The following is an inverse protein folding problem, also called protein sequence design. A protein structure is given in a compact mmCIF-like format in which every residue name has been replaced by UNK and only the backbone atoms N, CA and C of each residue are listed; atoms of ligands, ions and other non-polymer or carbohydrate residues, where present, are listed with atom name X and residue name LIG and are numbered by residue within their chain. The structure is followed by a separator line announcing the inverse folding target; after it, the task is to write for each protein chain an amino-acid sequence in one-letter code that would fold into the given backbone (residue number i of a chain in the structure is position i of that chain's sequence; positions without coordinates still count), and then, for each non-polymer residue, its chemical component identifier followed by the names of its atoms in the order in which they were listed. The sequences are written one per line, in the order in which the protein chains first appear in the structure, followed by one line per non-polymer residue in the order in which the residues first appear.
data_IF_785140295006
#
_entry.id   IF_785140295006
#
_cell.length_a   1.000
_cell.length_b   1.000
_cell.length_c   1.000
_cell.angle_alpha   90.00
_cell.angle_beta   90.00
_cell.angle_gamma   90.00
#
_symmetry.space_group_name_H-M   'P 1'
#
loop_
_entity.id
_entity.type
_entity.pdbx_description
1 polymer ?
#
# COMPACT_ATOMS: atom_id res chain seq x y z
N UNK A 1 -0.65 1.52 7.09
CA UNK A 1 -1.42 2.53 6.03
C UNK A 1 -0.96 2.00 4.69
N UNK A 2 -2.11 1.92 4.27
CA UNK A 2 -2.37 1.78 2.91
C UNK A 2 -3.65 1.98 2.42
N UNK A 3 -4.10 3.12 1.75
CA UNK A 3 -5.50 3.32 0.97
C UNK A 3 -5.69 2.23 -0.10
N UNK A 4 -6.35 1.79 0.00
CA UNK A 4 -6.63 -0.04 -1.19
C UNK A 4 -6.31 0.86 -1.95
N UNK A 5 -5.89 0.44 -3.36
CA UNK A 5 -5.75 0.68 -4.48
C UNK A 5 -7.15 1.33 -5.31
N UNK A 6 -8.45 0.41 -5.02
CA UNK A 6 -9.74 0.70 -5.05
C UNK A 6 -10.11 2.68 -4.61
N UNK A 7 -9.30 3.01 -2.89
CA UNK A 7 -9.53 3.90 -2.60
C UNK A 7 -9.08 4.94 -3.07
N UNK A 8 -7.91 4.61 -3.61
CA UNK A 8 -6.90 5.72 -4.33
C UNK A 8 -7.61 6.16 -5.71
N UNK A 9 -8.24 5.11 -6.71
CA UNK A 9 -9.25 5.06 -7.48
C UNK A 9 -10.51 5.87 -7.47
N UNK A 10 -11.36 5.53 -6.63
CA UNK A 10 -12.58 6.44 -5.97
C UNK A 10 -12.00 8.04 -5.71
N UNK A 11 -10.98 7.74 -4.78
CA UNK A 11 -10.28 9.75 -4.13
C UNK A 11 -9.88 9.89 -6.15
N UNK A 12 -9.37 9.46 -6.52
CA UNK A 12 -8.72 10.46 -8.13
C UNK A 12 -10.69 10.54 -8.90
N UNK A 13 -11.18 9.46 -9.04
CA UNK A 13 -12.58 9.39 -9.50
C UNK A 13 -13.36 10.86 -9.06
N UNK A 14 -13.08 11.44 -7.56
CA UNK A 14 -13.94 12.17 -6.53
C UNK A 14 -12.92 13.87 -6.69
N UNK A 15 -12.27 13.35 -6.69
CA UNK A 15 -11.00 14.65 -6.31
C UNK A 15 -10.49 15.07 -8.59
N UNK A 16 -10.77 13.95 -9.35
CA UNK A 16 -10.62 14.52 -10.45
C UNK A 16 -11.85 15.06 -11.49
N UNK A 17 -12.57 14.45 -10.60
CA UNK A 17 -14.29 14.94 -10.98
C UNK A 17 -14.39 16.31 -10.29
N UNK A 18 -14.18 16.54 -9.11
CA UNK A 18 -14.25 17.73 -8.19
C UNK A 18 -13.52 19.04 -8.27
N UNK A 19 -12.59 18.73 -8.95
CA UNK A 19 -11.31 20.14 -8.75
C UNK A 19 -11.89 21.07 -9.83
N UNK A 20 -12.72 21.03 -10.84
CA UNK A 20 -13.06 21.54 -12.23
C UNK A 20 -13.93 22.11 -12.35
N UNK A 21 -14.79 23.18 -11.78
CA UNK A 21 -15.86 23.26 -12.34
C UNK A 21 -16.56 25.19 -11.55
N UNK A 22 -16.47 25.88 -12.18
CA UNK A 22 -17.76 27.18 -12.90
C UNK A 22 -17.04 28.59 -11.90
N UNK A 23 -16.99 29.59 -12.75
CA UNK A 23 -17.79 31.20 -13.41
C UNK A 23 -17.57 32.18 -14.38
N UNK A 24 -17.59 31.99 -15.45
CA UNK A 24 -17.81 33.19 -16.57
C UNK A 24 -16.42 34.23 -16.68
N UNK A 25 -16.25 34.02 -18.08
CA UNK A 25 -15.44 34.91 -19.04
C UNK A 25 -13.85 34.67 -18.80
N UNK A 26 -13.16 34.49 -19.33
CA UNK A 26 -12.77 34.91 -21.13
C UNK A 26 -12.00 34.08 -22.05
N UNK A 27 -12.19 34.25 -23.06
CA UNK A 27 -11.21 34.26 -24.37
C UNK A 27 -11.14 32.66 -25.34
N UNK A 28 -12.29 32.68 -26.54
CA UNK A 28 -12.30 30.88 -27.20
C UNK A 28 -11.23 30.79 -27.99
N UNK A 29 -10.39 31.23 -27.67
CA UNK A 29 -8.92 31.20 -28.45
C UNK A 29 -8.15 30.10 -28.61
N UNK A 30 -7.84 29.54 -27.03
CA UNK A 30 -6.88 28.70 -26.78
C UNK A 30 -7.42 27.59 -25.78
N UNK A 31 -8.46 26.56 -26.09
CA UNK A 31 -9.17 25.64 -25.75
C UNK A 31 -9.36 25.59 -24.57
N UNK A 32 -10.35 24.66 -23.58
CA UNK A 32 -11.47 24.52 -22.71
C UNK A 32 -10.10 24.63 -21.38
N UNK A 33 -10.60 25.77 -20.09
CA UNK A 33 -9.88 26.01 -19.08
C UNK A 33 -9.45 24.46 -18.65
N UNK A 34 -10.37 23.72 -18.31
CA UNK A 34 -10.37 21.94 -17.92
C UNK A 34 -9.46 21.19 -18.59
N UNK A 35 -8.90 21.35 -19.73
CA UNK A 35 -8.05 20.88 -20.70
C UNK A 35 -6.94 21.10 -20.23
N UNK A 36 -6.60 22.18 -19.90
CA UNK A 36 -5.35 23.58 -19.95
C UNK A 36 -5.08 23.09 -18.39
N UNK A 37 -6.01 23.20 -17.41
CA UNK A 37 -5.92 22.26 -16.28
C UNK A 37 -5.18 20.91 -15.63
N UNK A 38 -5.87 19.79 -16.56
CA UNK A 38 -5.40 18.62 -17.08
C UNK A 38 -4.32 18.32 -17.22
N UNK A 39 -3.87 18.95 -18.59
CA UNK A 39 -2.65 19.15 -18.55
C UNK A 39 -1.71 19.49 -17.91
N UNK A 40 -2.07 20.65 -17.18
CA UNK A 40 -0.62 21.28 -15.94
C UNK A 40 -0.70 19.87 -14.91
N UNK A 41 -1.87 19.27 -14.76
CA UNK A 41 -1.78 18.11 -13.37
C UNK A 41 -0.76 17.35 -14.17
N UNK A 42 -0.70 16.27 -15.19
CA UNK A 42 -0.05 15.77 -16.07
C UNK A 42 1.33 16.13 -16.32
N UNK A 43 1.41 17.02 -16.32
CA UNK A 43 3.02 17.91 -16.50
C UNK A 43 3.41 17.71 -15.42
N UNK A 44 3.08 18.21 -14.52
CA UNK A 44 2.97 18.38 -12.22
C UNK A 44 3.48 16.56 -12.40
N UNK A 45 2.86 15.64 -12.74
CA UNK A 45 3.16 14.55 -12.28
C UNK A 45 4.27 13.78 -13.19
N UNK A 46 4.51 14.34 -14.05
CA UNK A 46 5.56 14.04 -14.69
C UNK A 46 6.74 14.33 -14.01
N UNK A 47 7.13 15.56 -13.83
CA UNK A 47 8.16 16.52 -13.12
C UNK A 47 8.01 16.23 -11.94
N UNK A 48 7.34 15.49 -11.01
CA UNK A 48 7.41 15.06 -9.73
C UNK A 48 8.29 13.65 -9.83
N UNK A 49 7.43 12.88 -10.71
CA UNK A 49 8.44 11.84 -11.13
C UNK A 49 9.83 11.80 -11.52
N UNK A 50 10.29 12.44 -12.25
CA UNK A 50 11.92 12.22 -12.60
C UNK A 50 12.47 13.59 -13.02
N UNK A 51 11.76 15.29 -13.11
CA UNK A 51 12.38 16.54 -13.19
C UNK A 51 12.46 17.25 -12.07
N UNK A 52 12.06 17.28 -10.86
CA UNK A 52 11.61 18.00 -9.93
C UNK A 52 13.01 17.56 -8.68
N UNK A 53 13.90 16.53 -9.14
CA UNK A 53 15.23 16.36 -7.74
C UNK A 53 14.38 16.17 -6.56
N UNK A 54 14.17 17.12 -5.75
CA UNK A 54 13.63 16.75 -4.66
C UNK A 54 12.49 18.01 -4.54
N UNK A 55 11.23 17.63 -3.81
CA UNK A 55 10.27 18.14 -3.10
C UNK A 55 9.75 18.22 -2.17
N UNK A 56 8.50 18.52 -1.54
CA UNK A 56 7.65 18.58 -0.71
C UNK A 56 6.10 18.42 -0.92
N UNK A 57 5.43 18.15 -0.93
CA UNK A 57 3.99 18.33 -0.87
C UNK A 57 3.24 17.57 0.36
N UNK A 58 2.22 19.17 0.82
CA UNK A 58 1.28 18.95 1.69
C UNK A 58 -0.20 18.46 1.08
N UNK A 59 -0.92 18.10 1.93
CA UNK A 59 -2.14 17.65 1.97
C UNK A 59 -2.70 18.10 3.18
N UNK A 60 -4.33 18.56 3.21
CA UNK A 60 -5.08 18.41 4.21
C UNK A 60 -6.04 18.15 3.41
N UNK A 61 -6.90 17.14 3.99
CA UNK A 61 -8.38 16.47 3.77
C UNK A 61 -9.20 16.99 5.36
N UNK A 62 -10.60 17.71 5.14
CA UNK A 62 -11.11 17.53 5.97
C UNK A 62 -12.21 17.32 5.37
N UNK A 63 -13.45 16.40 6.42
CA UNK A 63 -14.60 16.04 5.97
C UNK A 63 -15.85 16.42 7.73
N UNK A 64 -16.61 17.25 7.37
CA UNK A 64 -17.79 17.67 8.27
C UNK A 64 -18.62 17.19 7.80
N UNK A 65 -19.63 16.90 8.72
CA UNK A 65 -21.04 16.49 8.95
C UNK A 65 -21.56 17.97 9.69
N UNK A 66 -22.75 18.22 8.90
CA UNK A 66 -23.59 19.41 9.58
C UNK A 66 -22.58 20.86 10.58
N UNK A 67 -21.39 20.56 9.67
CA UNK A 67 -20.14 21.72 10.04
C UNK A 67 -19.17 21.20 11.29
N UNK A 68 -19.83 20.03 11.99
CA UNK A 68 -18.91 18.94 12.74
C UNK A 68 -17.75 18.44 12.12
N UNK A 69 -16.33 18.63 12.51
CA UNK A 69 -15.35 17.86 11.48
C UNK A 69 -15.70 15.74 12.35
N UNK A 70 -15.83 15.42 11.28
CA UNK A 70 -15.93 13.86 11.69
C UNK A 70 -14.76 13.80 11.39
N UNK A 71 -14.20 14.17 10.32
CA UNK A 71 -12.79 13.69 10.18
C UNK A 71 -11.60 14.52 9.45
N UNK A 72 -10.36 14.41 9.86
CA UNK A 72 -9.28 15.85 9.67
C UNK A 72 -8.21 14.79 9.85
N UNK A 73 -7.53 15.03 7.88
CA UNK A 73 -5.90 14.63 8.18
C UNK A 73 -5.39 15.71 7.37
N UNK A 74 -3.58 15.67 7.95
CA UNK A 74 -3.37 16.57 7.18
C UNK A 74 -1.87 15.30 6.95
N UNK A 75 -1.07 15.68 6.17
CA UNK A 75 -0.14 15.03 5.47
C UNK A 75 1.17 15.72 4.96
N UNK A 76 2.11 15.57 5.50
CA UNK A 76 3.34 16.39 4.80
C UNK A 76 4.47 15.71 4.52
N UNK A 77 4.45 15.49 3.05
CA UNK A 77 5.48 14.22 2.27
C UNK A 77 6.56 14.73 1.55
N UNK A 78 7.96 14.83 2.21
CA UNK A 78 9.02 15.36 1.51
C UNK A 78 9.43 14.25 0.54
N UNK A 79 9.81 14.02 -0.90
CA UNK A 79 10.65 13.17 -1.72
C UNK A 79 11.83 13.69 -2.20
N UNK A 80 12.92 13.12 -2.40
CA UNK A 80 13.99 13.29 -3.07
C UNK A 80 14.21 12.26 -3.89
N UNK A 81 13.73 12.21 -5.12
CA UNK A 81 14.02 11.58 -6.29
C UNK A 81 15.40 10.63 -6.92
N UNK A 82 16.62 11.71 -6.42
CA UNK A 82 17.73 11.47 -6.72
C UNK A 82 18.35 10.34 -5.75
N UNK A 83 18.14 10.70 -4.50
CA UNK A 83 18.53 9.82 -3.13
C UNK A 83 17.41 8.44 -3.24
N UNK A 84 16.64 8.68 -3.54
CA UNK A 84 15.60 7.90 -3.79
C UNK A 84 14.78 7.61 -2.33
N UNK A 85 15.02 8.69 -1.49
CA UNK A 85 14.40 9.02 -0.04
C UNK A 85 13.21 9.43 -0.14
N UNK A 86 12.36 9.42 1.31
CA UNK A 86 10.80 10.14 1.30
C UNK A 86 11.05 10.16 2.85
N UNK A 87 10.30 10.94 2.92
CA UNK A 87 10.01 11.44 4.68
C UNK A 87 8.65 11.48 4.44
N UNK A 88 7.72 11.25 5.35
CA UNK A 88 6.35 11.58 5.35
C UNK A 88 5.37 11.21 7.03
N UNK A 89 5.05 12.34 7.59
CA UNK A 89 4.35 12.74 8.47
C UNK A 89 2.54 12.67 8.31
N UNK A 90 1.96 12.05 8.99
CA UNK A 90 0.53 12.16 8.75
C UNK A 90 -0.01 12.28 10.23
N UNK A 91 -1.23 13.80 10.66
CA UNK A 91 -1.80 13.57 11.54
C UNK A 91 -3.33 13.29 11.40
N UNK A 92 -3.83 12.25 12.06
CA UNK A 92 -5.27 12.39 11.69
C UNK A 92 -5.57 12.93 13.28
N UNK A 93 -7.03 13.48 12.91
CA UNK A 93 -8.09 13.82 13.72
C UNK A 93 -9.31 13.33 13.76
N UNK A 94 -9.79 12.58 14.76
CA UNK A 94 -11.26 11.81 14.51
C UNK A 94 -12.50 13.04 15.33
N UNK A 95 -13.42 12.29 14.86
CA UNK A 95 -15.12 13.36 15.18
C UNK A 95 -14.93 13.57 16.71
N UNK A 96 -13.79 13.04 17.64
CA UNK A 96 -14.06 13.07 19.26
C UNK A 96 -12.91 14.42 19.36
N UNK A 97 -12.06 14.82 18.26
CA UNK A 97 -11.27 15.94 18.17
C UNK A 97 -9.79 15.01 18.75
N UNK A 98 -10.06 13.53 19.16
CA UNK A 98 -8.58 12.96 19.41
C UNK A 98 -7.54 13.00 17.82
N UNK A 99 -6.29 13.31 18.21
CA UNK A 99 -5.06 13.47 17.11
C UNK A 99 -4.29 12.01 17.15
N UNK A 100 -4.30 11.48 16.45
CA UNK A 100 -3.38 10.52 16.31
C UNK A 100 -1.76 10.75 14.98
N UNK A 101 -0.80 10.49 15.21
CA UNK A 101 0.44 10.87 13.92
C UNK A 101 1.20 9.68 13.66
N UNK A 102 1.48 9.92 12.63
CA UNK A 102 1.95 8.75 11.67
C UNK A 102 3.41 9.19 11.14
N UNK A 103 4.42 8.62 11.29
CA UNK A 103 5.98 8.94 10.96
C UNK A 103 6.01 7.64 9.94
N UNK A 104 6.78 8.06 8.62
CA UNK A 104 7.66 7.72 8.14
C UNK A 104 9.32 7.81 7.61
N UNK A 105 10.22 7.20 7.42
CA UNK A 105 11.09 7.52 6.78
C UNK A 105 11.86 6.40 5.64
N UNK A 106 12.29 6.82 4.74
CA UNK A 106 12.66 5.53 3.37
C UNK A 106 13.87 6.22 2.73
N UNK A 107 14.90 4.96 2.67
CA UNK A 107 16.34 5.15 1.97
C UNK A 107 16.58 3.78 1.01
N UNK A 108 17.16 4.15 0.35
CA UNK A 108 18.25 2.79 0.20
C UNK A 108 18.68 1.81 0.72
N UNK A 109 18.89 2.53 2.10
CA UNK A 109 19.40 1.50 2.94
C UNK A 109 18.74 0.81 4.29
N UNK A 110 17.41 1.75 4.19
CA UNK A 110 16.39 1.69 5.53
C UNK A 110 15.22 2.56 5.34
N UNK A 111 14.33 1.57 6.12
CA UNK A 111 13.31 2.36 6.32
C UNK A 111 12.96 2.68 8.23
N UNK A 112 12.35 3.79 8.49
CA UNK A 112 11.81 4.07 10.00
C UNK A 112 10.62 4.13 9.92
N UNK A 113 9.70 3.50 10.80
CA UNK A 113 8.53 3.66 11.17
C UNK A 113 7.78 3.83 12.41
N UNK A 114 6.95 4.71 13.10
CA UNK A 114 6.13 4.70 14.34
C UNK A 114 5.29 5.46 14.13
N UNK A 115 4.01 4.39 14.59
CA UNK A 115 2.97 4.65 14.57
C UNK A 115 2.38 5.52 15.91
N UNK A 116 1.21 6.32 15.77
CA UNK A 116 0.66 6.96 16.87
C UNK A 116 0.00 6.55 18.05
N UNK A 117 -0.04 4.89 18.15
CA UNK A 117 -0.29 4.60 19.78
C UNK A 117 1.13 4.24 20.44
N UNK A 118 2.17 3.93 19.75
CA UNK A 118 2.92 3.43 20.48
C UNK A 118 4.75 4.23 20.53
N UNK A 119 4.98 4.71 21.37
CA UNK A 119 6.41 5.82 21.28
C UNK A 119 7.58 4.73 21.13
N UNK A 120 7.72 4.04 19.92
CA UNK A 120 8.46 3.29 19.68
C UNK A 120 8.49 3.52 17.72
N UNK A 121 10.19 3.35 17.42
CA UNK A 121 10.14 3.91 16.10
C UNK A 121 10.73 1.99 15.70
N UNK A 122 10.05 1.67 14.94
CA UNK A 122 10.42 0.60 13.39
C UNK A 122 11.59 0.54 12.81
N UNK A 123 12.63 -0.19 12.78
CA UNK A 123 13.82 0.52 12.10
C UNK A 123 14.11 -1.30 11.00
N UNK A 124 13.69 -1.08 9.87
CA UNK A 124 14.11 -2.20 9.01
C UNK A 124 15.40 -1.46 8.09
N UNK A 125 16.79 -2.37 8.27
CA UNK A 125 17.85 -2.39 7.82
C UNK A 125 17.79 -3.07 5.96
N UNK A 126 18.19 -2.86 5.28
CA UNK A 126 18.42 -3.23 3.97
C UNK A 126 19.70 -3.77 3.81
N UNK A 127 20.23 -4.94 3.23
CA UNK A 127 21.02 -5.26 2.84
C UNK A 127 21.98 -4.73 1.53
N UNK A 128 23.18 -4.25 1.55
CA UNK A 128 23.42 -3.46 -0.01
C UNK A 128 23.41 -4.15 -1.55
N UNK A 129 23.00 -5.52 -1.18
CA UNK A 129 22.70 -6.48 -2.23
C UNK A 129 21.11 -6.95 -2.64
N UNK A 130 20.29 -6.04 -2.05
CA UNK A 130 18.59 -5.98 -2.18
C UNK A 130 18.55 -5.20 -3.12
N UNK A 131 17.90 -5.86 -4.19
CA UNK A 131 17.01 -5.39 -5.18
C UNK A 131 16.05 -4.05 -5.53
N UNK A 132 16.89 -3.05 -4.69
CA UNK A 132 15.78 -1.79 -4.27
C UNK A 132 15.96 -1.09 -5.30
N UNK A 133 16.82 -0.91 -6.12
CA UNK A 133 17.67 0.39 -7.11
C UNK A 133 16.69 0.71 -7.97
N UNK A 134 15.74 0.36 -8.23
CA UNK A 134 14.62 1.07 -9.24
C UNK A 134 12.90 1.44 -8.91
N UNK A 135 13.11 0.96 -6.74
CA UNK A 135 11.82 1.42 -6.13
C UNK A 135 11.56 2.90 -6.51
N UNK A 136 10.65 3.30 -7.16
CA UNK A 136 9.93 4.64 -7.30
C UNK A 136 9.79 5.57 -6.32
N UNK A 137 10.24 6.62 -5.49
CA UNK A 137 9.39 7.01 -4.61
C UNK A 137 8.43 7.88 -4.79
N UNK A 138 7.85 7.90 -6.09
CA UNK A 138 6.75 8.60 -6.92
C UNK A 138 6.34 7.68 -7.93
N UNK A 139 5.27 7.50 -8.51
CA UNK A 139 4.75 6.95 -10.04
C UNK A 139 3.97 7.98 -10.24
N UNK A 140 3.95 7.98 -11.57
CA UNK A 140 3.21 9.24 -12.13
C UNK A 140 1.42 8.33 -12.57
N UNK A 141 0.83 8.76 -11.82
CA UNK A 141 -0.85 8.47 -11.91
C UNK A 141 -1.37 8.20 -13.04
N UNK A 142 -0.72 8.85 -14.18
CA UNK A 142 -0.71 9.07 -15.33
C UNK A 142 -0.43 7.84 -16.53
N UNK A 143 0.35 7.46 -15.66
CA UNK A 143 0.85 6.40 -16.76
C UNK A 143 1.11 4.86 -16.39
N UNK A 144 0.04 4.72 -14.90
CA UNK A 144 -0.70 3.59 -14.79
C UNK A 144 -1.41 2.75 -15.38
N UNK A 145 -1.39 1.26 -15.21
CA UNK A 145 -2.13 0.84 -16.33
C UNK A 145 -3.70 0.80 -15.78
N UNK A 146 -4.46 1.18 -17.20
CA UNK A 146 -5.89 1.74 -16.97
C UNK A 146 -5.91 3.29 -16.82
N UNK A 147 -4.75 4.30 -16.85
CA UNK A 147 -5.21 5.42 -16.64
C UNK A 147 -6.39 6.10 -17.96
N UNK A 148 -5.64 5.69 -18.75
CA UNK A 148 -6.11 5.99 -20.31
C UNK A 148 -7.55 5.93 -20.30
N UNK A 149 -8.11 5.09 -20.08
CA UNK A 149 -9.45 4.21 -19.80
C UNK A 149 -10.58 5.16 -19.00
N UNK A 150 -9.63 5.16 -17.97
CA UNK A 150 -10.03 6.53 -16.80
C UNK A 150 -10.43 7.67 -16.78
N UNK A 151 -8.98 8.31 -17.97
CA UNK A 151 -9.35 9.78 -18.28
C UNK A 151 -10.34 9.95 -19.17
N UNK A 152 -10.92 8.59 -20.00
CA UNK A 152 -11.91 8.64 -21.29
C UNK A 152 -13.27 9.08 -20.05
N UNK A 153 -13.41 8.05 -19.23
CA UNK A 153 -14.41 8.21 -18.48
C UNK A 153 -14.52 9.68 -18.07
N UNK A 154 -13.75 9.84 -17.13
CA UNK A 154 -13.71 11.68 -16.82
C UNK A 154 -13.55 12.54 -17.81
N UNK A 155 -13.48 12.34 -19.07
CA UNK A 155 -13.38 13.51 -20.10
C UNK A 155 -14.94 13.35 -20.38
N UNK A 156 -15.36 12.01 -20.55
CA UNK A 156 -16.93 11.76 -20.92
C UNK A 156 -18.23 12.35 -19.74
N UNK A 157 -17.94 12.25 -18.24
CA UNK A 157 -18.33 12.83 -17.53
C UNK A 157 -18.49 14.07 -17.29
N UNK A 158 -17.12 14.80 -17.35
CA UNK A 158 -17.05 15.95 -17.56
C UNK A 158 -17.70 17.05 -18.64
N UNK A 159 -17.58 16.58 -19.76
CA UNK A 159 -18.33 16.60 -20.84
C UNK A 159 -18.42 18.23 -20.74
N UNK A 160 -20.07 19.01 -20.98
CA UNK A 160 -20.25 20.14 -21.12
C UNK A 160 -19.70 20.75 -20.00
N UNK A 161 -19.26 20.37 -18.51
CA UNK A 161 -18.81 20.84 -17.53
C UNK A 161 -17.34 21.72 -17.85
N UNK A 162 -16.71 21.47 -18.72
CA UNK A 162 -15.35 21.47 -19.28
C UNK A 162 -15.42 23.53 -19.71
N UNK A 163 -16.63 24.19 -19.74
CA UNK A 163 -16.48 25.33 -20.07
C UNK A 163 -16.39 25.79 -19.11
N UNK A 164 -16.79 25.28 -17.91
CA UNK A 164 -17.23 26.34 -16.47
C UNK A 164 -15.20 26.25 -15.45
N UNK A 165 -14.23 25.60 -16.02
CA UNK A 165 -13.15 25.94 -15.58
C UNK A 165 -12.55 27.33 -16.33
N UNK A 166 -12.36 28.46 -15.63
CA UNK A 166 -11.73 29.44 -16.10
C UNK A 166 -10.09 29.49 -15.88
N UNK A 167 -9.65 30.33 -16.76
CA UNK A 167 -8.40 30.43 -16.76
C UNK A 167 -7.98 31.92 -16.64
N UNK A 168 -6.68 32.76 -15.64
CA UNK A 168 -6.26 33.56 -15.81
C UNK A 168 -4.74 34.14 -15.81
N UNK A 169 -4.36 34.24 -16.96
CA UNK A 169 -2.71 34.50 -16.88
C UNK A 169 -2.64 35.07 -15.22
N UNK A 170 -1.19 34.65 -14.69
CA UNK A 170 -1.04 35.30 -14.02
C UNK A 170 0.47 36.44 -14.19
N UNK A 171 0.63 37.54 -13.71
CA UNK A 171 1.87 38.58 -13.95
C UNK A 171 3.03 37.76 -14.00
N UNK A 172 3.33 36.73 -13.51
CA UNK A 172 4.96 36.23 -13.40
C UNK A 172 4.83 35.08 -14.13
N UNK A 173 3.68 35.12 -15.46
CA UNK A 173 3.47 34.27 -16.35
C UNK A 173 2.91 32.69 -16.29
N UNK A 174 2.56 32.46 -14.58
CA UNK A 174 1.69 31.32 -14.29
C UNK A 174 0.70 31.61 -14.54
N UNK A 175 -0.51 30.86 -13.85
CA UNK A 175 -1.62 30.44 -14.36
C UNK A 175 -2.48 30.48 -12.84
N UNK A 176 -3.33 30.88 -13.20
CA UNK A 176 -4.66 30.61 -11.83
C UNK A 176 -6.27 29.83 -12.61
N UNK A 177 -6.54 28.92 -11.55
CA UNK A 177 -7.33 28.24 -12.37
C UNK A 177 -8.62 28.34 -11.51
N UNK A 178 -10.20 28.46 -12.04
CA UNK A 178 -10.99 28.59 -10.72
C UNK A 178 -12.33 27.65 -11.32
N UNK A 179 -13.35 27.37 -10.30
CA UNK A 179 -14.26 27.10 -10.81
C UNK A 179 -15.05 27.07 -9.06
N UNK A 180 -16.82 27.10 -9.53
CA UNK A 180 -18.00 26.54 -8.23
C UNK A 180 -18.99 25.86 -9.29
N UNK A 181 -19.48 24.55 -9.06
CA UNK A 181 -20.61 24.75 -9.26
C UNK A 181 -21.89 24.63 -8.45
N UNK A 182 -23.30 24.95 -8.71
CA UNK A 182 -23.94 24.56 -7.76
C UNK A 182 -24.96 23.58 -8.55
N UNK A 183 -25.93 23.25 -7.68
CA UNK A 183 -26.63 21.48 -7.71
C UNK A 183 -27.36 21.21 -9.31
N UNK A 184 -27.93 22.92 -9.82
CA UNK A 184 -28.55 22.86 -10.67
C UNK A 184 -27.75 22.93 -11.82
N UNK A 185 -26.89 23.01 -12.20
CA UNK A 185 -25.45 22.47 -13.00
C UNK A 185 -24.90 21.61 -13.02
N UNK A 186 -25.16 20.18 -11.80
CA UNK A 186 -24.39 19.03 -12.15
C UNK A 186 -25.29 18.12 -13.06
N UNK A 187 -25.09 18.14 -14.01
CA UNK A 187 -25.44 16.65 -14.97
C UNK A 187 -25.96 15.26 -13.67
N UNK A 188 -27.22 14.89 -13.92
CA UNK A 188 -27.46 13.79 -13.15
C UNK A 188 -26.66 12.70 -13.12
N UNK A 189 -25.40 12.15 -14.15
CA UNK A 189 -24.74 10.96 -14.19
C UNK A 189 -23.42 11.79 -13.33
N UNK A 190 -22.72 12.71 -13.61
CA UNK A 190 -21.81 13.32 -12.45
C UNK A 190 -22.40 12.94 -10.95
N UNK A 191 -23.62 13.58 -10.71
CA UNK A 191 -24.03 13.34 -9.40
C UNK A 191 -24.07 11.98 -9.40
N UNK A 192 -24.40 10.69 -9.66
CA UNK A 192 -24.63 9.86 -9.57
C UNK A 192 -22.96 9.07 -9.24
N UNK A 193 -22.14 9.18 -10.10
CA UNK A 193 -20.97 8.79 -10.24
C UNK A 193 -20.82 9.50 -8.67
N UNK A 194 -20.42 10.53 -8.39
CA UNK A 194 -20.43 11.45 -7.66
C UNK A 194 -20.58 10.73 -6.18
N UNK A 195 -21.63 10.18 -6.15
CA UNK A 195 -22.70 9.94 -4.60
C UNK A 195 -22.43 8.65 -4.55
N UNK A 196 -21.93 7.72 -5.80
CA UNK A 196 -21.31 6.25 -5.51
C UNK A 196 -19.94 6.39 -4.77
N UNK A 197 -18.84 7.14 -5.31
CA UNK A 197 -17.78 7.14 -4.84
C UNK A 197 -17.65 7.73 -3.40
N UNK A 198 -18.88 9.01 -3.04
CA UNK A 198 -18.17 9.59 -1.52
C UNK A 198 -19.03 8.08 -0.38
N UNK A 199 -20.13 7.11 -1.17
CA UNK A 199 -21.00 6.36 -0.33
C UNK A 199 -19.47 5.20 -0.18
N UNK A 200 -18.37 5.17 -0.98
CA UNK A 200 -17.70 3.88 -0.95
C UNK A 200 -15.94 4.87 0.08
N UNK A 201 -16.11 6.17 -0.19
CA UNK A 201 -15.03 6.84 1.02
C UNK A 201 -16.03 6.64 2.55
N UNK A 202 -17.11 7.15 2.68
CA UNK A 202 -17.34 6.66 4.01
C UNK A 202 -17.49 5.36 4.46
N UNK A 203 -17.57 4.43 3.61
CA UNK A 203 -17.88 3.14 4.07
C UNK A 203 -16.60 2.69 4.29
N UNK A 204 -15.17 2.98 3.37
CA UNK A 204 -13.99 2.34 3.50
C UNK A 204 -13.31 3.09 5.09
N UNK A 205 -13.81 4.31 5.41
CA UNK A 205 -13.26 4.86 6.52
C UNK A 205 -13.74 4.67 7.53
N UNK A 206 -15.27 4.16 7.89
CA UNK A 206 -16.49 3.58 9.11
C UNK A 206 -15.25 2.42 9.02
N UNK A 207 -14.70 1.54 8.06
CA UNK A 207 -13.93 0.08 8.31
C UNK A 207 -12.98 0.37 8.93
N UNK A 208 -12.22 1.58 8.49
CA UNK A 208 -10.55 1.87 9.35
C UNK A 208 -10.84 2.65 10.53
N UNK A 209 -11.45 3.09 10.93
CA UNK A 209 -12.12 3.58 12.35
C UNK A 209 -13.60 3.36 13.10
N UNK A 210 -13.33 2.37 13.92
CA UNK A 210 -14.06 1.48 14.69
C UNK A 210 -15.10 2.63 15.73
N UNK A 211 -14.31 3.69 15.75
CA UNK A 211 -14.72 4.68 16.97
C UNK A 211 -15.29 6.18 15.81
N UNK A 212 -14.85 5.62 14.83
CA UNK A 212 -15.79 6.97 14.16
C UNK A 212 -17.00 7.21 13.75
N UNK A 213 -17.92 8.06 14.75
CA UNK A 213 -19.33 8.60 14.34
C UNK A 213 -19.35 9.87 13.31
N UNK A 214 -19.18 8.20 12.40
CA UNK A 214 -19.56 9.19 10.52
C UNK A 214 -20.95 9.04 10.98
N UNK A 215 -21.76 9.94 10.09
CA UNK A 215 -22.71 9.98 9.61
C UNK A 215 -23.45 9.05 9.50
N UNK A 216 -24.69 8.50 9.32
CA UNK A 216 -25.06 7.35 9.09
C UNK A 216 -25.87 7.79 7.55
N UNK A 217 -25.60 8.19 6.79
CA UNK A 217 -25.90 8.57 5.34
C UNK A 217 -25.74 7.20 4.59
N UNK A 218 -27.25 6.87 4.38
CA UNK A 218 -27.33 5.69 3.27
C UNK A 218 -27.95 6.03 2.32
N UNK A 219 -28.52 6.91 1.98
CA UNK A 219 -29.20 6.85 0.79
C UNK A 219 -29.22 9.11 0.39
N UNK A 220 -29.63 8.55 -0.98
CA UNK A 220 -29.82 10.23 -1.12
C UNK A 220 -29.01 11.13 -1.41
N UNK A 221 -27.74 10.27 -1.70
CA UNK A 221 -26.48 11.33 -1.59
C UNK A 221 -26.27 12.58 -3.29
N UNK A 222 -26.17 13.81 -3.00
CA UNK A 222 -26.48 14.29 -4.13
C UNK A 222 -25.40 15.57 -3.82
N UNK A 223 -24.56 16.03 -5.09
CA UNK A 223 -23.84 17.56 -4.83
C UNK A 223 -24.41 18.77 -4.62
N UNK A 224 -24.55 19.59 -4.07
CA UNK A 224 -25.11 20.51 -3.66
C UNK A 224 -24.30 22.03 -4.43
N UNK A 225 -22.93 21.90 -3.95
CA UNK A 225 -22.00 22.52 -4.26
C UNK A 225 -20.18 21.94 -4.68
N UNK A 226 -19.48 22.77 -5.63
CA UNK A 226 -18.68 22.78 -5.73
C UNK A 226 -17.61 23.98 -5.48
N UNK A 227 -16.17 23.90 -5.19
CA UNK A 227 -15.53 25.14 -5.50
C UNK A 227 -14.49 24.30 -5.36
N UNK A 228 -13.42 24.77 -6.62
CA UNK A 228 -12.03 24.28 -6.67
C UNK A 228 -11.33 26.06 -7.09
N UNK A 229 -9.91 25.83 -7.14
CA UNK A 229 -9.17 26.77 -7.57
C UNK A 229 -7.57 25.75 -7.23
N UNK A 230 -6.64 26.06 -8.19
CA UNK A 230 -5.30 25.39 -8.79
C UNK A 230 -4.61 26.93 -9.07
N UNK A 231 -3.18 26.85 -9.03
CA UNK A 231 -2.44 27.65 -9.13
C UNK A 231 -1.10 27.14 -9.82
N UNK A 232 -0.80 27.75 -10.67
CA UNK A 232 0.42 27.13 -11.82
C UNK A 232 1.20 28.06 -11.88
N UNK A 233 2.68 27.90 -11.53
CA UNK A 233 3.57 28.71 -12.22
C UNK A 233 4.00 28.61 -13.73
N UNK A 234 5.11 29.36 -13.67
CA UNK A 234 5.61 29.60 -15.35
C UNK A 234 6.49 28.59 -15.71
N UNK A 235 6.61 27.24 -15.11
CA UNK A 235 7.04 26.28 -15.63
C UNK A 235 6.08 25.33 -15.95
N UNK A 236 4.90 25.56 -15.53
CA UNK A 236 3.73 24.42 -15.83
C UNK A 236 3.37 23.59 -14.84
N UNK A 237 4.03 23.75 -13.62
CA UNK A 237 3.79 22.90 -12.44
C UNK A 237 2.88 23.38 -11.54
N UNK A 238 1.74 22.62 -11.35
CA UNK A 238 1.01 23.01 -10.40
C UNK A 238 1.72 23.24 -8.56
N UNK A 239 0.96 23.82 -8.12
CA UNK A 239 1.68 24.62 -6.93
C UNK A 239 0.93 24.46 -5.43
N UNK A 240 -0.38 25.19 -5.62
CA UNK A 240 -1.34 24.75 -5.05
C UNK A 240 -2.80 24.15 -5.78
N UNK A 241 -3.94 23.40 -5.29
CA UNK A 241 -4.73 22.93 -5.25
C UNK A 241 -6.11 22.82 -4.23
N UNK A 242 -6.95 23.69 -4.16
CA UNK A 242 -8.16 23.16 -3.27
C UNK A 242 -9.37 23.29 -3.67
N UNK A 243 -10.24 22.60 -2.97
CA UNK A 243 -11.46 21.66 -3.29
C UNK A 243 -12.21 21.89 -1.87
N UNK A 244 -13.52 22.16 -2.29
CA UNK A 244 -14.60 22.28 -1.40
C UNK A 244 -15.92 21.95 -2.13
N UNK A 245 -16.43 20.85 -1.72
CA UNK A 245 -17.94 20.00 -1.85
C UNK A 245 -18.41 19.97 -0.69
N UNK A 246 -19.88 20.72 -1.51
CA UNK A 246 -20.89 20.62 -0.18
C UNK A 246 -21.95 19.26 -0.95
N UNK A 247 -22.46 18.53 -0.25
CA UNK A 247 -23.02 17.24 -0.40
C UNK A 247 -24.42 17.64 0.14
N UNK A 248 -25.38 17.15 0.04
CA UNK A 248 -26.58 15.93 1.13
C UNK A 248 -26.97 14.74 0.81
N UNK A 249 -27.10 14.05 2.01
CA UNK A 249 -27.66 13.07 1.72
C UNK A 249 -28.55 12.44 3.56
N UNK A 250 -29.35 11.76 3.05
CA UNK A 250 -30.13 11.12 4.27
C UNK A 250 -29.85 9.72 4.62
N UNK A 251 -30.16 10.11 6.26
CA UNK A 251 -29.59 9.17 6.95
C UNK A 251 -30.96 7.74 7.05
N UNK A 252 -30.54 6.97 7.62
CA UNK A 252 -32.15 5.31 7.85
C UNK A 252 -32.73 5.88 8.17
N UNK A 253 -33.12 7.10 9.18
CA UNK A 253 -34.37 7.58 9.31
C UNK A 253 -35.17 8.63 8.44
N UNK A 254 -34.24 8.94 7.37
CA UNK A 254 -34.76 10.06 6.24
C UNK A 254 -34.76 11.22 6.63
N UNK A 255 -33.66 11.87 7.57
CA UNK A 255 -33.24 13.12 7.74
C UNK A 255 -32.11 13.30 7.47
N UNK A 256 -32.16 14.54 6.48
CA UNK A 256 -31.21 15.47 5.36
C UNK A 256 -29.74 15.77 6.73
N UNK A 257 -28.89 15.30 5.57
CA UNK A 257 -27.67 16.15 6.39
C UNK A 257 -26.45 16.28 5.31
N UNK A 258 -26.12 17.41 5.65
CA UNK A 258 -25.03 18.43 4.77
C UNK A 258 -23.77 17.69 4.88
N UNK A 259 -22.79 17.17 4.23
CA UNK A 259 -21.58 16.84 4.52
C UNK A 259 -20.58 17.49 3.31
N UNK A 260 -19.59 17.79 4.12
CA UNK A 260 -18.69 18.88 3.66
C UNK A 260 -17.35 18.45 3.48
N UNK A 261 -16.63 18.54 2.18
CA UNK A 261 -15.48 17.64 1.90
C UNK A 261 -14.37 19.48 1.14
N UNK A 262 -13.27 19.24 2.07
CA UNK A 262 -12.12 20.02 1.74
C UNK A 262 -10.49 19.87 1.78
N UNK A 263 -10.86 19.99 0.59
CA UNK A 263 -9.12 19.35 -0.02
C UNK A 263 -8.48 20.39 -0.48
N UNK A 264 -7.03 20.36 0.09
CA UNK A 264 -5.91 21.17 0.08
C UNK A 264 -4.89 20.35 -0.42
N UNK A 265 -4.16 20.61 -1.59
CA UNK A 265 -2.60 20.54 -1.87
C UNK A 265 -2.16 21.40 -1.93
N UNK A 266 -0.32 20.99 -1.85
CA UNK A 266 0.58 22.46 -1.89
C UNK A 266 1.52 21.41 -2.57
N UNK A 267 2.67 21.55 -3.01
CA UNK A 267 3.62 21.52 -3.31
C UNK A 267 4.51 22.64 -3.03
N UNK A 268 5.75 22.33 -2.72
CA UNK A 268 6.68 23.78 -2.22
C UNK A 268 8.11 23.05 -2.30
N UNK A 269 9.07 23.60 -1.66
CA UNK A 269 10.53 22.99 -1.68
C UNK A 269 10.76 22.21 -2.99
N UNK A 270 10.57 22.68 -3.93
CA UNK A 270 11.13 22.55 -5.23
C UNK A 270 13.04 22.41 -5.07
N UNK A 271 14.02 21.73 -5.31
CA UNK A 271 14.99 21.74 -5.59
C UNK A 271 16.11 21.73 -4.06
N UNK A 272 14.74 22.41 -2.89
CA UNK A 272 15.35 22.41 -1.51
C UNK A 272 15.21 21.80 -0.47
N UNK A 273 14.04 20.95 -0.70
CA UNK A 273 13.85 19.95 0.14
C UNK A 273 15.20 18.92 0.42
N UNK A 274 15.51 19.15 1.98
CA UNK A 274 15.43 18.28 2.73
C UNK A 274 15.04 17.00 3.54
N UNK A 275 15.43 15.84 3.01
CA UNK A 275 15.54 14.50 3.45
C UNK A 275 16.09 14.22 5.33
N UNK A 276 16.29 14.27 5.94
CA UNK A 276 17.12 13.73 6.98
C UNK A 276 16.86 12.76 8.12
N UNK A 277 17.32 11.60 8.17
CA UNK A 277 17.30 10.12 9.16
C UNK A 277 16.78 10.73 10.45
N UNK A 278 15.60 10.34 11.16
CA UNK A 278 15.00 11.27 12.00
C UNK A 278 16.43 10.84 13.56
N UNK A 279 16.44 11.41 14.48
CA UNK A 279 17.46 11.48 15.24
C UNK A 279 16.81 10.33 16.08
N UNK A 280 17.40 8.67 16.25
CA UNK A 280 17.31 7.80 17.07
C UNK A 280 17.84 7.55 18.61
N UNK A 281 18.41 8.53 18.72
CA UNK A 281 19.29 8.47 20.09
C UNK A 281 18.05 8.55 20.91
N UNK A 282 18.56 7.58 22.08
CA UNK A 282 17.83 7.90 23.19
C UNK A 282 16.61 7.15 23.12
N UNK A 283 15.81 7.02 21.66
CA UNK A 283 14.03 6.51 20.95
C UNK A 283 14.07 4.84 21.71
N UNK A 284 12.82 4.63 22.19
CA UNK A 284 12.71 3.09 21.79
C UNK A 284 12.89 3.00 20.38
N UNK A 285 14.13 1.82 20.00
CA UNK A 285 14.13 1.07 18.95
C UNK A 285 13.72 -0.46 18.95
N UNK A 286 13.12 -0.21 17.97
CA UNK A 286 12.91 -2.43 17.42
C UNK A 286 13.23 -2.32 15.95
N UNK A 287 13.90 -3.48 16.09
CA UNK A 287 15.00 -3.73 14.39
C UNK A 287 13.96 -4.75 14.07
N UNK A 288 13.41 -4.39 12.88
CA UNK A 288 12.45 -5.37 11.97
C UNK A 288 13.16 -5.68 11.10
N UNK A 289 13.59 -7.31 10.89
CA UNK A 289 14.28 -8.01 9.87
C UNK A 289 13.66 -8.56 8.90
N UNK A 290 13.74 -7.70 7.32
CA UNK A 290 13.05 -7.77 6.32
C UNK A 290 12.41 -8.72 6.35
N UNK A 291 11.00 -9.37 6.39
CA UNK A 291 10.54 -10.71 5.92
C UNK A 291 10.70 -11.21 4.62
N UNK A 292 11.49 -11.78 4.26
CA UNK A 292 11.96 -12.45 3.14
C UNK A 292 12.78 -13.53 3.24
N UNK A 293 13.28 -14.52 3.74
CA UNK A 293 13.65 -15.57 4.32
C UNK A 293 14.09 -16.29 5.31
N UNK A 294 14.66 -17.24 5.68
CA UNK A 294 15.17 -17.80 6.74
C UNK A 294 16.48 -16.79 7.62
N UNK A 295 16.28 -16.66 8.57
CA UNK A 295 17.22 -16.12 9.09
C UNK A 295 17.95 -16.37 10.39
N UNK A 296 19.07 -15.79 10.76
CA UNK A 296 20.02 -16.51 12.04
C UNK A 296 19.07 -16.94 13.04
N UNK A 297 18.05 -16.06 13.47
CA UNK A 297 16.98 -16.47 14.54
C UNK A 297 16.12 -17.63 14.18
N UNK A 298 16.19 -18.47 12.90
CA UNK A 298 15.40 -19.62 12.68
C UNK A 298 16.61 -20.71 12.79
N UNK A 299 17.87 -20.54 12.77
CA UNK A 299 18.81 -22.00 13.62
C UNK A 299 18.17 -22.20 14.66
N UNK A 300 18.22 -23.58 14.30
CA UNK A 300 17.95 -24.47 15.78
C UNK A 300 16.59 -25.87 14.99
N UNK A 301 16.09 -26.56 16.03
CA UNK A 301 15.89 -27.90 15.67
C UNK A 301 14.52 -27.58 15.42
N UNK A 302 13.38 -28.56 14.55
CA UNK A 302 12.37 -28.53 14.03
C UNK A 302 11.64 -29.55 13.89
N UNK A 303 10.56 -30.07 14.35
CA UNK A 303 9.66 -31.44 14.89
C UNK A 303 8.64 -31.06 14.07
N UNK A 304 8.30 -32.33 13.80
CA UNK A 304 6.66 -32.64 12.94
C UNK A 304 6.34 -34.44 12.98
N UNK A 305 5.20 -34.69 13.68
CA UNK A 305 4.94 -36.23 13.95
C UNK A 305 4.68 -36.32 12.55
N UNK A 306 5.07 -37.83 12.42
CA UNK A 306 4.39 -38.72 11.65
C UNK A 306 3.10 -39.61 12.13
N UNK A 307 2.42 -39.27 11.55
CA UNK A 307 1.14 -39.78 12.07
C UNK A 307 0.38 -40.65 10.58
N UNK A 308 -0.17 -41.90 10.92
CA UNK A 308 -1.02 -42.51 10.61
C UNK A 308 -2.21 -43.30 10.71
N UNK A 309 -3.54 -43.54 9.75
CA UNK A 309 -4.18 -43.54 10.10
C UNK A 309 -4.66 -45.12 10.01
N UNK A 310 -5.20 -46.24 11.66
CA UNK A 310 -5.05 -47.05 11.53
C UNK A 310 -6.56 -47.32 12.11
N UNK A 311 -7.38 -48.30 11.75
CA UNK A 311 -8.47 -49.01 12.14
C UNK A 311 -9.08 -47.40 12.73
N UNK A 312 -9.40 -46.27 11.83
CA UNK A 312 -9.72 -45.16 12.38
C UNK A 312 -9.63 -44.40 13.00
N UNK A 313 -8.40 -44.78 13.78
CA UNK A 313 -8.16 -43.63 14.61
C UNK A 313 -6.25 -43.27 14.45
N UNK A 314 -5.99 -42.13 14.57
CA UNK A 314 -4.56 -41.45 14.50
C UNK A 314 -3.69 -41.73 15.46
N UNK A 315 -2.85 -42.39 14.78
CA UNK A 315 -1.57 -43.44 15.54
C UNK A 315 -0.26 -42.20 15.25
N UNK A 316 0.60 -42.22 15.96
CA UNK A 316 2.21 -41.40 15.86
C UNK A 316 2.86 -42.56 15.72
N UNK A 317 2.88 -42.99 14.35
CA UNK A 317 4.33 -44.10 13.50
C UNK A 317 5.97 -43.20 14.27
N UNK A 318 5.79 -42.18 14.13
CA UNK A 318 7.41 -41.55 13.80
C UNK A 318 7.70 -40.26 14.10
N UNK A 319 8.71 -39.78 13.47
CA UNK A 319 9.11 -37.95 14.17
C UNK A 319 9.69 -37.69 12.75
N UNK A 320 9.89 -36.85 12.40
CA UNK A 320 10.76 -35.67 11.16
C UNK A 320 11.20 -34.70 12.27
N UNK A 321 12.43 -34.35 11.74
CA UNK A 321 12.89 -33.40 12.40
C UNK A 321 14.29 -33.25 10.96
N UNK A 322 13.81 -31.51 11.31
CA UNK A 322 14.59 -30.15 10.26
C UNK A 322 15.53 -29.51 11.16
N UNK A 323 16.30 -29.26 10.68
CA UNK A 323 17.43 -28.73 11.65
C UNK A 323 17.83 -27.82 10.40
N UNK A 324 18.43 -26.50 10.96
CA UNK A 324 18.42 -25.51 9.94
C UNK A 324 19.83 -25.57 10.68
N UNK A 325 21.26 -26.22 10.49
CA UNK A 325 22.74 -25.33 10.96
C UNK A 325 23.00 -24.51 11.02
N UNK A 326 22.95 -23.61 9.94
CA UNK A 326 23.50 -22.32 9.51
C UNK A 326 22.61 -21.29 8.71
N UNK A 327 22.50 -20.05 9.28
CA UNK A 327 21.88 -18.89 7.76
C UNK A 327 23.10 -17.57 8.01
N UNK A 328 23.88 -17.45 6.86
CA UNK A 328 24.92 -16.97 6.79
C UNK A 328 24.85 -16.33 5.74
N UNK A 329 25.31 -15.12 5.33
CA UNK A 329 25.27 -14.60 3.70
C UNK A 329 24.19 -14.94 3.13
N UNK A 330 23.20 -14.98 3.31
CA UNK A 330 22.21 -15.96 2.86
C UNK A 330 22.04 -17.17 2.30
N UNK A 331 22.96 -17.88 2.75
CA UNK A 331 22.77 -19.06 2.27
C UNK A 331 22.60 -20.24 3.86
N UNK A 332 21.29 -21.14 3.38
CA UNK A 332 21.29 -21.48 4.46
C UNK A 332 21.62 -23.23 4.43
N UNK A 333 21.46 -23.77 5.30
CA UNK A 333 21.79 -25.40 5.31
C UNK A 333 21.70 -26.09 6.88
N UNK A 334 21.10 -26.81 6.10
CA UNK A 334 20.51 -27.99 7.46
C UNK A 334 20.67 -29.31 7.09
N UNK A 335 20.05 -30.69 7.58
CA UNK A 335 19.46 -31.64 7.64
C UNK A 335 18.07 -31.73 7.73
N UNK A 336 17.63 -32.78 7.27
CA UNK A 336 16.26 -33.53 7.58
C UNK A 336 16.64 -35.62 7.53
N UNK A 337 15.63 -35.67 8.54
CA UNK A 337 15.67 -36.83 9.17
C UNK A 337 14.46 -38.02 9.24
N UNK A 338 13.97 -38.98 9.08
CA UNK A 338 13.03 -39.35 9.35
C UNK A 338 12.89 -40.47 10.61
N UNK A 339 12.51 -40.59 11.88
CA UNK A 339 12.57 -41.51 12.51
C UNK A 339 11.61 -42.34 12.91
N UNK A 340 11.19 -43.62 12.93
CA UNK A 340 9.62 -44.49 12.24
C UNK A 340 10.27 -45.36 14.20
N UNK A 341 8.88 -45.31 14.55
CA UNK A 341 8.51 -46.37 16.19
C UNK A 341 8.76 -47.75 15.40
N UNK A 342 9.60 -48.60 16.61
CA UNK A 342 9.46 -50.10 16.33
C UNK A 342 8.21 -50.80 15.83
N UNK A 343 8.42 -51.51 14.84
CA UNK A 343 6.89 -52.22 14.29
C UNK A 343 6.31 -51.59 13.14
N UNK A 344 6.61 -50.41 12.61
CA UNK A 344 6.01 -49.45 11.89
C UNK A 344 6.40 -49.34 10.36
N UNK A 345 8.06 -50.05 11.06
CA UNK A 345 9.14 -49.99 9.64
C UNK A 345 8.36 -50.40 8.46
N UNK A 346 7.82 -51.71 8.25
CA UNK A 346 7.59 -52.17 7.20
C UNK A 346 6.23 -51.20 6.40
N UNK A 347 5.35 -50.61 7.26
CA UNK A 347 4.25 -49.25 6.78
C UNK A 347 5.00 -48.13 6.48
N UNK A 348 6.55 -48.07 7.13
CA UNK A 348 6.87 -47.05 6.20
C UNK A 348 8.70 -46.93 6.13
N UNK A 349 8.61 -47.90 4.75
CA UNK A 349 10.20 -48.35 4.26
C UNK A 349 10.87 -47.20 4.13
N UNK A 350 10.53 -46.21 3.43
CA UNK A 350 11.02 -45.09 2.08
C UNK A 350 11.72 -44.07 2.95
N UNK A 351 12.32 -44.16 4.48
CA UNK A 351 12.66 -43.21 4.88
C UNK A 351 13.53 -42.14 4.48
N UNK A 352 13.05 -40.97 4.38
CA UNK A 352 14.16 -39.55 3.94
C UNK A 352 15.44 -39.21 5.43
N UNK A 353 16.33 -39.16 4.57
CA UNK A 353 17.49 -38.67 5.25
C UNK A 353 18.72 -37.93 4.18
N UNK A 354 18.60 -36.65 4.38
CA UNK A 354 19.58 -35.81 3.50
C UNK A 354 19.76 -34.80 4.20
N UNK A 355 20.94 -33.74 3.78
CA UNK A 355 21.30 -32.78 4.15
C UNK A 355 21.03 -31.71 2.83
N UNK A 356 20.66 -30.32 3.09
CA UNK A 356 20.41 -29.91 1.70
C UNK A 356 20.60 -28.02 2.09
N UNK A 357 21.58 -27.52 1.08
CA UNK A 357 21.98 -26.53 1.07
C UNK A 357 21.09 -25.36 0.23
N UNK A 358 20.76 -24.17 -0.06
CA UNK A 358 20.31 -22.94 -1.10
C UNK A 358 20.86 -21.66 -0.52
N UNK A 359 20.50 -20.93 -1.38
CA UNK A 359 20.94 -19.44 -1.26
C UNK A 359 19.64 -18.81 -1.11
N UNK A 360 18.70 -18.41 0.16
CA UNK A 360 17.71 -17.47 0.65
C UNK A 360 18.37 -16.31 -0.02
N UNK A 361 17.22 -15.90 -1.32
CA UNK A 361 17.31 -14.78 -2.42
C UNK A 361 15.66 -14.27 -1.83
N UNK A 362 16.12 -12.64 -1.17
CA UNK A 362 15.42 -11.64 -1.77
C UNK A 362 14.94 -11.21 -2.24
N UNK A 363 15.27 -11.82 -3.68
CA UNK A 363 14.82 -11.10 -4.83
C UNK A 363 14.50 -12.48 -6.20
N UNK A 364 14.39 -13.65 -5.68
CA UNK A 364 13.87 -14.53 -6.43
C UNK A 364 12.15 -14.93 -4.89
N UNK A 365 11.42 -15.07 -6.22
CA UNK A 365 9.94 -15.57 -5.57
C UNK A 365 9.94 -17.00 -5.14
N UNK A 366 11.14 -17.86 -5.37
CA UNK A 366 11.35 -18.92 -4.69
C UNK A 366 12.90 -19.52 -5.04
N UNK A 367 12.71 -19.49 -3.16
CA UNK A 367 14.41 -20.53 -3.08
C UNK A 367 13.96 -21.64 -2.74
N UNK A 368 14.93 -22.89 -3.70
CA UNK A 368 14.67 -24.15 -2.96
C UNK A 368 16.18 -24.69 -3.35
N UNK A 369 15.99 -26.22 -2.40
CA UNK A 369 17.05 -26.81 -2.44
C UNK A 369 16.93 -28.49 -3.14
N UNK A 370 17.99 -28.76 -3.51
CA UNK A 370 17.60 -29.89 -4.02
C UNK A 370 18.65 -31.25 -2.46
N UNK A 371 17.44 -32.31 -2.89
CA UNK A 371 17.80 -33.58 -2.03
C UNK A 371 18.02 -34.62 -2.87
N UNK A 372 18.32 -36.27 -2.34
CA UNK A 372 18.24 -37.48 -2.91
C UNK A 372 16.84 -38.06 -2.16
N UNK A 373 16.46 -38.32 -2.34
CA UNK A 373 14.80 -39.36 -1.76
C UNK A 373 15.69 -41.20 -1.21
N UNK A 374 14.80 -41.29 -0.68
CA UNK A 374 15.17 -42.90 0.61
C UNK A 374 15.54 -43.68 -1.58
N UNK A 375 14.70 -43.40 -2.31
CA UNK A 375 15.57 -44.42 -3.86
C UNK A 375 16.78 -44.09 -4.52
N UNK A 376 17.25 -42.97 -3.65
CA UNK A 376 18.45 -42.18 -4.52
C UNK A 376 17.94 -41.22 -5.65
N UNK A 377 16.53 -40.87 -5.86
CA UNK A 377 16.31 -40.20 -6.61
C UNK A 377 16.33 -38.64 -6.04
N UNK A 378 16.31 -37.86 -7.33
CA UNK A 378 16.60 -36.11 -7.19
C UNK A 378 15.74 -35.28 -6.98
N UNK A 379 15.19 -34.86 -6.14
CA UNK A 379 13.69 -33.93 -5.71
C UNK A 379 14.53 -32.47 -5.66
N UNK A 380 13.61 -31.32 -5.30
CA UNK A 380 13.76 -30.36 -5.02
C UNK A 380 12.90 -30.18 -3.76
N UNK A 381 13.02 -29.41 -2.86
CA UNK A 381 12.15 -29.03 -1.48
C UNK A 381 12.27 -27.73 -1.23
N UNK A 382 11.60 -26.88 -0.41
CA UNK A 382 11.15 -25.45 -0.21
C UNK A 382 11.47 -25.58 1.25
N UNK A 383 11.72 -24.62 2.15
CA UNK A 383 11.01 -23.91 3.27
C UNK A 383 10.66 -22.32 3.39
N UNK A 384 9.69 -22.13 3.93
CA UNK A 384 9.74 -20.77 4.49
C UNK A 384 8.85 -20.57 5.84
N UNK A 385 8.98 -19.34 6.73
CA UNK A 385 8.62 -18.83 7.65
C UNK A 385 7.10 -19.40 7.67
N UNK A 386 6.42 -19.59 8.82
CA UNK A 386 5.01 -19.88 9.23
C UNK A 386 4.71 -19.51 10.62
N UNK A 387 5.08 -18.37 11.05
CA UNK A 387 4.61 -17.84 12.38
C UNK A 387 5.89 -17.85 12.97
N UNK A 388 5.72 -17.38 14.81
CA UNK A 388 6.37 -17.66 15.49
C UNK A 388 7.21 -18.74 15.70
N UNK A 389 8.00 -19.47 16.04
CA UNK A 389 8.55 -20.75 16.30
C UNK A 389 8.28 -21.59 15.11
N UNK A 390 7.87 -21.52 14.05
CA UNK A 390 7.40 -22.35 13.28
C UNK A 390 8.03 -21.97 11.89
N UNK A 391 7.98 -23.52 11.03
CA UNK A 391 9.05 -23.24 9.64
C UNK A 391 7.83 -24.37 8.89
N UNK A 392 7.66 -23.85 7.58
CA UNK A 392 6.96 -25.01 6.79
C UNK A 392 7.59 -25.41 5.69
N UNK A 393 7.82 -26.66 5.55
CA UNK A 393 8.64 -27.74 4.65
C UNK A 393 7.83 -28.18 3.49
N UNK A 394 8.03 -28.03 2.33
CA UNK A 394 7.37 -28.27 0.77
C UNK A 394 8.57 -29.44 0.20
N UNK A 395 8.06 -30.88 0.16
CA UNK A 395 9.20 -31.54 -0.43
C UNK A 395 8.28 -32.14 -1.78
N UNK A 396 9.35 -32.45 -2.75
CA UNK A 396 8.57 -32.47 -4.18
C UNK A 396 8.07 -31.67 -5.09
N UNK A 397 8.53 -30.66 -4.67
CA UNK A 397 8.84 -29.41 -5.48
C UNK A 397 8.91 -29.29 -7.01
N UNK A 398 7.83 -29.22 -7.58
CA UNK A 398 8.35 -29.29 -9.04
C UNK A 398 7.89 -27.91 -9.76
N UNK A 399 8.81 -26.85 -9.90
CA UNK A 399 9.01 -26.03 -10.64
C UNK A 399 8.37 -25.57 -11.91
N UNK A 400 7.01 -25.05 -12.21
CA UNK A 400 6.62 -24.82 -13.32
C UNK A 400 7.08 -23.77 -14.16
N UNK A 401 7.02 -22.85 -13.41
CA UNK A 401 7.93 -21.36 -14.05
C UNK A 401 8.38 -20.73 -13.08
N UNK A 402 8.90 -19.84 -13.15
CA UNK A 402 10.05 -18.67 -12.25
C UNK A 402 9.14 -18.18 -11.03
N UNK A 403 7.79 -18.08 -11.34
CA UNK A 403 6.86 -17.78 -10.04
C UNK A 403 5.54 -18.81 -9.90
N UNK A 404 5.90 -20.17 -10.44
CA UNK A 404 5.05 -20.67 -10.03
C UNK A 404 5.67 -22.72 -9.91
N UNK A 405 4.84 -23.49 -8.71
CA UNK A 405 5.43 -24.44 -8.24
C UNK A 405 3.97 -24.95 -7.76
N UNK A 406 4.37 -26.78 -7.89
CA UNK A 406 3.53 -27.41 -7.33
C UNK A 406 4.38 -28.45 -6.51
N UNK A 407 3.74 -28.69 -5.22
CA UNK A 407 4.66 -29.81 -4.39
C UNK A 407 3.63 -30.72 -4.41
N UNK A 408 3.88 -32.05 -4.13
CA UNK A 408 3.34 -33.18 -4.52
C UNK A 408 3.80 -33.92 -3.10
N UNK A 409 3.09 -33.86 -1.56
CA UNK A 409 3.30 -34.60 -0.93
C UNK A 409 3.34 -35.93 -0.90
N UNK A 410 3.77 -36.85 0.04
CA UNK A 410 3.87 -38.29 -0.54
C UNK A 410 2.81 -38.28 1.00
N UNK A 411 2.06 -39.72 1.08
CA UNK A 411 0.84 -40.18 2.24
C UNK A 411 1.76 -39.72 3.52
N UNK A 412 1.18 -39.45 4.38
CA UNK A 412 1.49 -38.80 5.95
C UNK A 412 2.38 -38.13 5.94
N UNK A 413 2.70 -37.05 4.94
CA UNK A 413 3.35 -36.21 5.23
C UNK A 413 2.44 -34.84 5.31
N UNK A 414 3.30 -33.98 6.93
CA UNK A 414 2.84 -32.44 6.97
C UNK A 414 3.91 -31.98 6.64
N UNK A 415 3.95 -30.44 6.35
CA UNK A 415 5.15 -29.52 6.22
C UNK A 415 5.28 -28.63 6.59
N UNK A 416 4.05 -28.62 8.58
CA UNK A 416 4.18 -27.54 9.80
C UNK A 416 5.12 -27.93 10.40
N UNK A 417 6.13 -27.91 10.84
CA UNK A 417 7.34 -28.11 11.70
C UNK A 417 7.18 -26.63 12.66
N UNK A 418 7.32 -27.58 14.07
CA UNK A 418 7.75 -26.49 15.42
C UNK A 418 8.67 -26.47 15.89
N UNK A 419 9.30 -25.62 15.96
CA UNK A 419 10.92 -25.42 16.79
C UNK A 419 10.79 -26.08 18.42
N UNK A 420 11.84 -26.93 18.75
CA UNK A 420 12.29 -27.48 19.43
C UNK A 420 13.15 -26.22 20.54
N UNK A 421 13.23 -26.01 21.36
CA UNK A 421 13.61 -25.04 22.66
C UNK A 421 14.32 -25.65 23.43
N UNK A 422 15.84 -25.54 23.86
CA UNK A 422 15.94 -25.87 25.23
C UNK A 422 15.55 -25.53 25.77
N UNK A 423 15.44 -25.89 26.94
CA UNK A 423 14.81 -25.52 28.44
C UNK A 423 16.44 -25.37 29.12
#
# INVERSE_FOLDING_TARGET
MKLSKKAITALSFTLGASLFISTAFADTLLGSGYDRLKGSAKNTAAQMEKGLNNYTIDTLLTLKGNDQILFQTTTSKKIDTTKQASEETTVTQDSEGKSSSNYSYSDKKQSVWKNGVDNKYYVTEYPDDAARGSRSVFTNPFNEKGAPEIEKIVDAVVGGLKDYVQVEERPDGGKAYSGSLSEAQVPAVVNAVSSYGIQQLIRDQSRMEKNAKMTDIESDIFVKKVVGTAVENKAGILENVTGNILLSGKDKNGAQHDLTINVVVKLSGVGNTKITLPDLKGASVETVNQSGGLTSKYVGTYKNNIIMEKDGKLVKIGERTFEITSVENGKVAGKYYETVKPGFEANYPDKYNFNFEYNSSSTKSLSTFTYKNAKGEQENGQVHENGPGKIYVDLNTEIINNNSYRSSNRPNFDGQFSRVFEE
#
